data_IF_151166966917
#
_entry.id   IF_151166966917
#
_cell.length_a   1.000
_cell.length_b   1.000
_cell.length_c   1.000
_cell.angle_alpha   90.00
_cell.angle_beta   90.00
_cell.angle_gamma   90.00
#
_symmetry.space_group_name_H-M   'P 1'
#
loop_
_entity.id
_entity.type
_entity.pdbx_description
1 polymer ?
#
# COMPACT_ATOMS: atom_id res chain seq x y z
N UNK A 1 5.91 19.10 -1.07
CA UNK A 1 5.33 18.00 -1.38
C UNK A 1 5.76 17.26 -2.77
N UNK A 2 5.46 18.32 -4.01
CA UNK A 2 6.03 17.94 -5.29
C UNK A 2 7.42 17.87 -5.42
N UNK A 3 7.88 18.94 -5.17
CA UNK A 3 9.79 18.16 -5.43
C UNK A 3 9.91 17.42 -4.64
N UNK A 4 9.59 16.49 -3.83
CA UNK A 4 10.04 15.39 -3.30
C UNK A 4 9.64 13.93 -4.10
N UNK A 5 8.38 14.69 -4.85
CA UNK A 5 7.94 13.68 -6.08
C UNK A 5 8.72 13.20 -7.73
N UNK A 6 8.90 14.78 -8.06
CA UNK A 6 9.58 15.05 -9.04
C UNK A 6 11.16 13.64 -9.16
N UNK A 7 11.52 13.86 -7.99
CA UNK A 7 12.88 13.05 -7.70
C UNK A 7 12.95 12.02 -7.65
N UNK A 8 11.40 11.49 -7.59
CA UNK A 8 11.07 9.54 -7.60
C UNK A 8 11.83 9.12 -8.79
N UNK A 9 11.81 9.71 -9.68
CA UNK A 9 11.87 9.33 -11.53
C UNK A 9 13.50 9.09 -12.03
N UNK A 10 14.01 9.85 -11.13
CA UNK A 10 15.87 10.45 -10.97
C UNK A 10 16.28 9.30 -10.14
N UNK A 11 15.75 8.60 -8.99
CA UNK A 11 16.04 7.72 -7.64
C UNK A 11 16.16 5.96 -8.37
N UNK A 12 16.80 5.17 -8.23
CA UNK A 12 16.62 3.93 -8.86
C UNK A 12 16.94 3.29 -7.40
N UNK A 13 15.54 2.80 -6.91
CA UNK A 13 15.58 1.63 -5.56
C UNK A 13 14.27 0.44 -6.16
N UNK A 14 15.11 -0.79 -5.04
CA UNK A 14 13.80 -1.55 -5.26
C UNK A 14 12.56 -1.50 -4.90
N UNK A 15 12.53 -0.77 -3.58
CA UNK A 15 10.30 -0.48 -3.76
C UNK A 15 10.61 1.31 -2.49
N UNK A 16 9.52 1.38 -2.80
CA UNK A 16 9.47 3.11 -2.08
C UNK A 16 8.45 3.34 -0.86
N UNK A 17 8.29 3.51 0.07
CA UNK A 17 7.54 3.56 0.95
C UNK A 17 6.95 5.64 1.18
N UNK A 18 5.56 5.02 1.16
CA UNK A 18 4.76 7.05 1.10
C UNK A 18 4.25 7.07 2.17
N UNK A 19 4.16 7.21 3.05
CA UNK A 19 3.09 7.53 4.09
C UNK A 19 2.75 8.64 4.54
N UNK A 20 1.59 9.14 4.83
CA UNK A 20 0.51 10.21 5.15
C UNK A 20 0.66 11.46 4.01
N UNK A 21 1.75 11.09 2.89
CA UNK A 21 1.58 12.49 1.99
C UNK A 21 0.38 13.05 1.16
N UNK A 22 -0.82 13.08 1.61
CA UNK A 22 -1.72 13.61 1.25
C UNK A 22 -2.18 14.43 2.63
N UNK A 23 -1.41 14.26 4.12
CA UNK A 23 -2.10 15.45 5.38
C UNK A 23 -1.70 17.02 4.92
N UNK A 24 -2.13 18.02 5.28
CA UNK A 24 -2.24 18.86 5.94
C UNK A 24 -2.79 19.63 4.64
N UNK A 25 -3.51 19.12 3.70
CA UNK A 25 -4.03 19.90 2.20
C UNK A 25 -5.36 19.95 2.32
N UNK A 26 -5.52 21.08 1.57
CA UNK A 26 -7.10 20.86 1.36
C UNK A 26 -7.54 19.85 0.38
N UNK A 27 -8.80 19.39 0.53
CA UNK A 27 -9.38 18.26 -0.22
C UNK A 27 -8.92 18.11 -1.42
N UNK A 28 -8.84 19.14 -2.39
CA UNK A 28 -8.83 19.19 -3.62
C UNK A 28 -7.33 19.63 -3.77
N UNK A 29 -6.66 19.79 -3.49
CA UNK A 29 -5.10 19.58 -3.16
C UNK A 29 -4.23 18.04 -2.99
N UNK A 30 -4.96 17.47 -1.90
CA UNK A 30 -5.15 15.97 -1.23
C UNK A 30 -5.35 14.90 -2.39
N UNK A 31 -6.50 14.93 -3.32
CA UNK A 31 -6.82 14.43 -4.37
C UNK A 31 -5.74 14.55 -5.60
N UNK A 32 -5.65 15.72 -6.17
CA UNK A 32 -4.01 16.08 -6.85
C UNK A 32 -2.61 15.34 -6.63
N UNK A 33 -2.54 15.66 -5.39
CA UNK A 33 -1.20 14.95 -4.98
C UNK A 33 -1.65 13.11 -5.13
N UNK A 34 -2.65 12.50 -4.61
CA UNK A 34 -2.72 11.38 -4.50
C UNK A 34 -2.85 10.91 -6.12
N UNK A 35 -3.84 11.65 -7.00
CA UNK A 35 -3.56 11.21 -8.58
C UNK A 35 -1.87 11.22 -9.22
N UNK A 36 -1.22 12.42 -8.76
CA UNK A 36 0.26 12.28 -9.13
C UNK A 36 0.77 10.56 -8.63
N UNK A 37 1.00 10.92 -7.52
CA UNK A 37 1.65 9.43 -6.62
C UNK A 37 1.13 8.03 -7.24
N UNK A 38 -0.36 8.33 -7.58
CA UNK A 38 -0.40 6.65 -8.49
C UNK A 38 -0.45 6.45 -10.12
N UNK A 39 -0.04 7.70 -10.75
CA UNK A 39 0.37 8.05 -11.76
C UNK A 39 1.85 7.48 -12.03
N UNK A 40 2.50 8.33 -11.18
CA UNK A 40 4.26 7.71 -11.04
C UNK A 40 4.25 6.48 -10.76
N UNK A 41 3.67 5.89 -9.85
CA UNK A 41 3.60 4.36 -8.99
C UNK A 41 3.30 3.73 -10.08
N UNK A 42 2.18 3.52 -10.98
CA UNK A 42 2.16 3.13 -12.31
C UNK A 42 2.26 2.99 -13.52
N UNK A 43 3.55 3.91 -13.60
CA UNK A 43 3.94 3.92 -15.18
C UNK A 43 5.10 2.36 -15.32
N UNK A 44 5.11 2.52 -16.59
CA UNK A 44 6.26 1.11 -16.62
C UNK A 44 7.50 1.27 -15.57
N UNK A 45 8.34 0.13 -15.84
CA UNK A 45 9.89 0.54 -15.21
C UNK A 45 9.91 1.16 -13.60
N UNK A 46 8.99 1.26 -13.07
CA UNK A 46 9.03 2.00 -11.58
C UNK A 46 9.60 0.85 -10.44
N UNK A 47 9.88 1.42 -9.73
CA UNK A 47 9.84 0.69 -8.59
C UNK A 47 8.45 0.16 -7.53
N UNK A 48 8.17 -0.56 -7.09
CA UNK A 48 7.73 -0.67 -5.99
C UNK A 48 6.91 0.44 -5.10
N UNK A 49 5.60 0.39 -4.93
CA UNK A 49 5.55 1.71 -4.48
C UNK A 49 4.58 0.57 -2.83
N UNK A 50 4.39 1.20 -1.75
CA UNK A 50 3.92 1.17 -0.56
C UNK A 50 3.40 2.37 -0.14
N UNK A 51 2.13 2.75 -0.63
CA UNK A 51 0.94 3.83 -0.24
C UNK A 51 0.74 3.75 1.50
N UNK A 52 1.21 4.36 2.55
CA UNK A 52 0.34 4.07 3.47
C UNK A 52 -0.63 5.16 3.83
N UNK A 53 -2.11 5.12 3.84
CA UNK A 53 -2.87 6.34 4.79
C UNK A 53 -3.69 6.14 5.73
N UNK A 54 -3.93 6.73 6.19
CA UNK A 54 -5.76 5.97 6.90
C UNK A 54 -6.54 6.97 5.94
N UNK A 55 -6.47 7.38 5.29
CA UNK A 55 -7.66 8.24 4.47
C UNK A 55 -8.07 7.55 3.23
N UNK A 56 -9.35 6.93 2.96
CA UNK A 56 -9.52 6.27 1.42
C UNK A 56 -10.31 7.67 1.16
N UNK A 57 -9.76 8.51 0.08
CA UNK A 57 -10.71 9.17 -0.93
C UNK A 57 -11.84 8.75 -1.73
N UNK A 58 -12.63 9.24 -1.84
CA UNK A 58 -13.85 8.67 -2.58
C UNK A 58 -13.47 8.58 -3.86
N UNK A 59 -13.93 7.72 -4.93
CA UNK A 59 -13.84 8.12 -6.45
C UNK A 59 -12.23 7.99 -6.84
N UNK A 60 -11.74 7.19 -6.34
CA UNK A 60 -9.87 7.64 -6.73
C UNK A 60 -9.94 6.57 -8.15
N UNK A 61 -9.09 6.69 -9.02
CA UNK A 61 -8.77 5.40 -9.76
C UNK A 61 -7.65 5.03 -9.58
N UNK A 62 -8.20 3.75 -9.93
CA UNK A 62 -7.50 2.44 -9.27
C UNK A 62 -6.86 1.99 -10.94
N UNK A 63 -5.41 1.86 -10.79
CA UNK A 63 -5.11 0.72 -11.94
C UNK A 63 -4.97 -0.71 -11.49
N UNK A 64 -5.06 -1.49 -12.73
CA UNK A 64 -4.80 -2.84 -12.29
C UNK A 64 -3.81 -3.08 -11.75
N UNK A 65 -2.78 -2.27 -11.97
CA UNK A 65 -1.13 -2.38 -10.99
C UNK A 65 -0.85 -2.32 -9.72
N UNK A 66 -2.33 -1.52 -9.23
CA UNK A 66 -2.50 -1.00 -8.18
C UNK A 66 -3.64 -2.67 -6.87
N UNK A 67 -2.71 -3.01 -5.49
CA UNK A 67 -3.28 -3.78 -4.85
C UNK A 67 -3.67 -3.01 -2.82
N UNK A 68 -5.18 -2.73 -3.08
CA UNK A 68 -5.48 -2.43 -1.40
C UNK A 68 -5.56 -3.11 -1.06
N UNK A 69 -4.63 -2.76 0.28
CA UNK A 69 -4.60 -3.76 1.49
C UNK A 69 -5.27 -3.00 2.76
N UNK A 70 -6.31 -3.58 3.34
CA UNK A 70 -6.93 -2.93 4.66
C UNK A 70 -6.60 -3.46 5.55
N UNK A 71 -5.38 -3.11 6.99
CA UNK A 71 -5.43 -3.98 7.86
C UNK A 71 -6.63 -3.47 9.09
N UNK A 72 -6.98 -4.81 9.22
CA UNK A 72 -8.08 -4.53 10.48
C UNK A 72 -7.41 -5.50 11.31
N UNK A 73 -7.46 -5.00 12.60
CA UNK A 73 -7.76 -5.56 14.15
C UNK A 73 -8.57 -6.52 14.80
N UNK A 74 -8.59 -7.83 13.98
CA UNK A 74 -9.51 -8.90 14.62
C UNK A 74 -9.38 -8.76 15.94
N UNK A 75 -10.42 -9.40 16.87
CA UNK A 75 -10.97 -10.15 17.72
C UNK A 75 -9.52 -11.17 18.44
N UNK A 76 -8.87 -11.88 17.54
CA UNK A 76 -7.98 -12.68 17.36
C UNK A 76 -6.77 -12.63 17.01
N UNK A 77 -6.35 -11.03 16.68
CA UNK A 77 -5.21 -10.34 16.74
C UNK A 77 -4.06 -11.18 17.51
N UNK A 78 -2.71 -11.68 17.42
CA UNK A 78 -1.76 -11.81 18.09
C UNK A 78 -1.21 -10.63 18.50
N UNK A 79 -1.07 -10.16 20.34
CA UNK A 79 0.03 -9.08 20.42
C UNK A 79 1.21 -9.21 19.81
N UNK A 80 2.12 -8.15 19.22
CA UNK A 80 3.10 -7.45 19.06
C UNK A 80 4.67 -8.96 19.23
N UNK A 81 4.36 -8.99 20.61
CA UNK A 81 5.54 -9.82 21.43
C UNK A 81 5.48 -11.31 21.42
N UNK A 82 4.04 -11.94 20.87
CA UNK A 82 3.64 -13.10 20.60
C UNK A 82 3.55 -13.39 19.04
N UNK A 83 4.40 -12.40 17.92
CA UNK A 83 4.53 -12.67 17.25
C UNK A 83 5.28 -13.90 16.31
N UNK A 84 5.19 -15.09 15.93
CA UNK A 84 6.02 -15.74 15.37
C UNK A 84 5.75 -16.65 13.87
N UNK A 85 7.04 -16.17 13.22
CA UNK A 85 6.97 -16.79 11.55
C UNK A 85 6.87 -17.92 11.39
N UNK A 86 7.43 -18.72 12.26
CA UNK A 86 7.03 -20.33 11.97
C UNK A 86 5.42 -20.34 12.24
N UNK A 87 5.20 -20.55 13.14
CA UNK A 87 3.76 -20.69 13.51
C UNK A 87 2.65 -20.00 12.67
N UNK A 88 2.89 -18.19 12.05
CA UNK A 88 2.03 -18.19 10.83
C UNK A 88 2.40 -19.15 9.78
N UNK A 89 3.64 -19.30 9.23
CA UNK A 89 4.06 -20.41 8.15
C UNK A 89 3.31 -21.67 7.79
N UNK A 90 3.35 -22.26 9.29
CA UNK A 90 1.98 -23.81 9.56
C UNK A 90 0.63 -23.05 9.93
N UNK A 91 0.21 -21.85 9.86
CA UNK A 91 -1.28 -21.96 9.75
C UNK A 91 -1.50 -21.28 8.36
N UNK A 92 -0.73 -20.63 7.66
CA UNK A 92 -1.08 -20.38 6.46
C UNK A 92 -0.85 -21.56 5.25
N UNK A 93 0.18 -22.46 5.43
CA UNK A 93 -0.49 -23.90 4.94
C UNK A 93 -1.33 -24.50 4.94
N UNK A 94 -1.86 -24.42 6.36
CA UNK A 94 -3.29 -24.62 6.27
C UNK A 94 -4.43 -24.41 5.73
N UNK A 95 -4.47 -22.93 5.46
CA UNK A 95 -5.51 -21.83 4.77
C UNK A 95 -5.10 -22.26 3.36
N UNK A 96 -4.31 -22.69 2.91
CA UNK A 96 -3.73 -22.77 1.35
C UNK A 96 -4.00 -24.10 0.80
N UNK A 97 -4.10 -25.25 1.23
CA UNK A 97 -4.97 -26.82 1.30
C UNK A 97 -6.72 -26.57 1.35
N UNK A 98 -7.18 -25.83 1.94
CA UNK A 98 -8.67 -25.54 2.27
C UNK A 98 -9.60 -24.94 1.06
N UNK A 99 -9.13 -24.21 0.04
CA UNK A 99 -9.98 -24.03 -0.81
C UNK A 99 -10.16 -24.73 -2.01
N UNK A 100 -11.31 -24.71 -2.23
CA UNK A 100 -12.25 -25.91 -3.15
C UNK A 100 -11.60 -25.46 -4.67
N UNK A 101 -11.25 -26.47 -5.32
CA UNK A 101 -10.92 -26.20 -6.94
C UNK A 101 -12.11 -25.88 -7.49
N UNK A 102 -12.37 -24.59 -7.73
CA UNK A 102 -13.07 -24.42 -8.96
C UNK A 102 -12.51 -24.60 -10.35
#
# INVERSE_FOLDING_TARGET
MLYLMALQELNRCPFRVVDEINQGMDPINERRVFEMVVNTACKENTSQYFFITPKLLQNLPYSEKMTVLFVYNGPHMLEPNRWNLKAFQRRRRRITFTQPSQ
#
